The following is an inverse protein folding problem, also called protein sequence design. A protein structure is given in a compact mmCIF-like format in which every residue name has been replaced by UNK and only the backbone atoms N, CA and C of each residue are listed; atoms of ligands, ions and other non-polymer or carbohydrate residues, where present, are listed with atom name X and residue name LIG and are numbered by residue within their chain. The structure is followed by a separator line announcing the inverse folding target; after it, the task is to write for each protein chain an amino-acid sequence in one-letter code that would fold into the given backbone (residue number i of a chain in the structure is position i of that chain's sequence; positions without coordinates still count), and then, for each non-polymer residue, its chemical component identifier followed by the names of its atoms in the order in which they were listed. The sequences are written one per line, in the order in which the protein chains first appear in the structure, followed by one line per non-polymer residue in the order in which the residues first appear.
data_IF_321056757864
#
_entry.id   IF_321056757864
#
_cell.length_a   1.000
_cell.length_b   1.000
_cell.length_c   1.000
_cell.angle_alpha   90.00
_cell.angle_beta   90.00
_cell.angle_gamma   90.00
#
_symmetry.space_group_name_H-M   'P 1'
#
loop_
_entity.id
_entity.type
_entity.pdbx_description
1 polymer ?
#
# COMPACT_ATOMS: atom_id res chain seq x y z
N UNK A 1 -38.11 -32.89 22.47
CA UNK A 1 -38.05 -31.78 21.40
C UNK A 1 -37.80 -30.36 20.95
N UNK A 2 -38.38 -29.93 22.63
CA UNK A 2 -38.30 -28.06 22.54
C UNK A 2 -36.19 -28.06 22.68
N UNK A 3 -35.87 -28.86 23.14
CA UNK A 3 -34.52 -28.01 23.42
C UNK A 3 -33.51 -28.55 22.00
N UNK A 4 -34.25 -29.22 21.09
CA UNK A 4 -33.44 -29.78 19.84
C UNK A 4 -33.52 -28.70 19.08
N UNK A 5 -35.42 -28.12 19.02
CA UNK A 5 -35.29 -27.05 18.31
C UNK A 5 -34.99 -25.62 18.84
N UNK A 6 -34.74 -25.29 19.72
CA UNK A 6 -33.58 -24.34 20.35
C UNK A 6 -32.10 -24.27 19.84
N UNK A 7 -32.08 -25.32 20.30
CA UNK A 7 -30.49 -25.68 19.75
C UNK A 7 -30.41 -25.72 18.18
N UNK A 8 -31.05 -26.06 17.11
CA UNK A 8 -30.88 -25.29 16.01
C UNK A 8 -31.15 -24.40 15.26
N UNK A 9 -32.17 -23.38 16.28
CA UNK A 9 -32.35 -22.22 16.11
C UNK A 9 -31.26 -21.38 16.65
N UNK A 10 -30.62 -21.95 17.44
CA UNK A 10 -29.62 -20.70 18.10
C UNK A 10 -28.00 -21.17 17.09
N UNK A 11 -28.35 -22.41 16.49
CA UNK A 11 -26.87 -22.68 15.77
C UNK A 11 -27.42 -22.46 13.71
N UNK A 12 -28.42 -21.82 14.21
CA UNK A 12 -28.83 -20.81 12.19
C UNK A 12 -28.52 -19.22 12.97
N UNK A 13 -29.09 -18.83 14.04
CA UNK A 13 -28.68 -17.45 14.29
C UNK A 13 -27.25 -17.29 14.26
N UNK A 14 -26.47 -18.48 14.39
CA UNK A 14 -24.77 -18.22 14.64
C UNK A 14 -24.03 -18.35 13.58
N UNK A 15 -24.41 -18.79 12.70
CA UNK A 15 -23.97 -19.31 11.25
C UNK A 15 -24.48 -18.07 10.46
N UNK A 16 -26.27 -17.38 10.86
CA UNK A 16 -26.47 -16.31 9.86
C UNK A 16 -25.25 -14.90 10.15
N UNK A 17 -25.09 -14.82 11.76
CA UNK A 17 -24.51 -13.94 12.41
C UNK A 17 -22.90 -14.06 11.88
N UNK A 18 -22.68 -15.29 11.77
CA UNK A 18 -21.03 -15.20 11.13
C UNK A 18 -20.85 -15.06 9.58
N UNK A 19 -21.59 -15.43 9.37
CA UNK A 19 -21.85 -14.91 7.74
C UNK A 19 -21.98 -13.03 7.29
N UNK A 20 -22.79 -12.52 7.93
CA UNK A 20 -23.05 -11.11 7.92
C UNK A 20 -21.46 -10.41 8.68
N UNK A 21 -21.17 -10.85 9.78
CA UNK A 21 -19.72 -9.94 9.89
C UNK A 21 -19.22 -10.59 8.88
N UNK A 22 -19.21 -12.04 8.31
CA UNK A 22 -17.91 -11.80 7.23
C UNK A 22 -18.18 -11.24 5.56
N UNK A 23 -19.65 -10.64 5.55
CA UNK A 23 -19.46 -9.91 4.49
C UNK A 23 -19.15 -8.48 4.47
N UNK A 24 -19.82 -8.24 6.31
CA UNK A 24 -19.13 -6.75 6.58
C UNK A 24 -17.48 -6.36 6.38
N UNK A 25 -16.77 -7.84 6.72
CA UNK A 25 -15.27 -7.58 6.38
C UNK A 25 -14.93 -7.37 4.99
N UNK A 26 -15.50 -8.28 3.86
CA UNK A 26 -15.42 -8.24 2.41
C UNK A 26 -15.43 -6.93 1.91
N UNK A 27 -16.28 -6.47 2.50
CA UNK A 27 -17.19 -4.95 1.69
C UNK A 27 -15.72 -3.70 2.40
N UNK A 28 -15.84 -4.12 3.52
CA UNK A 28 -14.29 -3.18 4.25
C UNK A 28 -13.00 -3.08 3.74
N UNK A 29 -13.00 -4.64 3.06
CA UNK A 29 -11.57 -4.75 2.62
C UNK A 29 -11.29 -4.23 1.01
N UNK A 30 -12.98 -4.12 0.52
CA UNK A 30 -12.74 -4.12 -0.87
C UNK A 30 -12.82 -2.33 -0.90
N UNK A 31 -13.22 -1.77 0.34
CA UNK A 31 -13.51 -0.25 -0.12
C UNK A 31 -12.03 -0.10 0.39
N UNK A 32 -11.29 -0.77 1.33
CA UNK A 32 -9.70 -0.01 1.74
C UNK A 32 -9.09 -0.10 0.26
N UNK A 33 -9.00 -0.87 -0.60
CA UNK A 33 -8.41 -0.39 -1.97
C UNK A 33 -9.02 0.88 -2.52
N UNK A 34 -10.26 0.94 -2.64
CA UNK A 34 -10.98 2.49 -2.64
C UNK A 34 -10.14 3.88 -2.65
N UNK A 35 -9.87 3.56 -1.28
CA UNK A 35 -9.20 4.47 -0.49
C UNK A 35 -7.47 4.74 -0.86
N UNK A 36 -7.00 3.77 -1.23
CA UNK A 36 -5.63 3.66 -1.48
C UNK A 36 -5.30 4.27 -2.72
N UNK A 37 -6.22 4.03 -3.97
CA UNK A 37 -6.62 4.93 -4.78
C UNK A 37 -6.33 6.45 -4.71
N UNK A 38 -6.92 6.91 -3.28
CA UNK A 38 -7.64 8.21 -3.41
C UNK A 38 -5.81 8.16 -2.63
N UNK A 39 -5.06 7.54 -1.97
CA UNK A 39 -3.76 8.10 -0.94
C UNK A 39 -2.70 7.93 -2.72
N UNK A 40 -2.91 7.18 -3.35
CA UNK A 40 -2.20 7.02 -4.68
C UNK A 40 -2.00 8.78 -5.48
N UNK A 41 -3.35 8.99 -6.10
CA UNK A 41 -3.85 9.91 -6.68
C UNK A 41 -3.09 11.44 -6.00
N UNK A 42 -3.51 11.74 -4.84
CA UNK A 42 -3.20 12.32 -3.99
C UNK A 42 -1.55 13.00 -3.61
N UNK A 43 -1.20 11.43 -3.63
CA UNK A 43 0.21 11.45 -3.47
C UNK A 43 1.49 12.30 -4.62
N UNK A 44 0.77 11.16 -5.62
CA UNK A 44 1.37 12.12 -6.83
C UNK A 44 1.12 13.17 -7.59
N UNK A 45 -0.37 13.82 -7.51
CA UNK A 45 -0.74 15.29 -7.61
C UNK A 45 0.10 16.59 -6.58
N UNK A 46 0.33 16.17 -5.04
CA UNK A 46 1.11 17.03 -4.16
C UNK A 46 2.72 16.66 -4.80
N UNK A 47 3.14 15.62 -5.28
CA UNK A 47 4.58 15.93 -5.87
C UNK A 47 4.82 16.35 -7.21
N UNK A 48 3.69 16.85 -7.75
CA UNK A 48 3.62 17.97 -9.05
C UNK A 48 3.05 19.55 -8.25
N UNK A 49 3.79 19.94 -7.67
CA UNK A 49 3.40 21.09 -6.60
C UNK A 49 4.23 21.84 -5.89
N UNK A 50 4.45 23.07 -5.86
CA UNK A 50 5.09 23.97 -4.79
C UNK A 50 6.98 23.97 -5.15
N UNK A 51 7.66 23.16 -4.26
CA UNK A 51 8.68 22.76 -4.34
C UNK A 51 9.22 21.74 -5.24
N UNK A 52 8.41 20.86 -5.40
CA UNK A 52 8.51 19.37 -6.06
C UNK A 52 8.91 19.85 -7.65
N UNK A 53 8.07 21.35 -8.47
CA UNK A 53 8.35 21.42 -9.23
C UNK A 53 9.92 22.08 -9.44
N UNK A 54 10.70 22.82 -8.35
CA UNK A 54 12.12 22.87 -8.47
C UNK A 54 12.92 21.82 -8.25
N UNK A 55 12.57 20.65 -8.03
CA UNK A 55 13.22 19.97 -7.76
C UNK A 55 12.93 18.83 -9.01
N UNK A 56 11.70 18.71 -9.77
CA UNK A 56 11.63 17.64 -10.66
C UNK A 56 11.93 18.82 -12.23
N UNK A 57 12.58 20.27 -11.86
CA UNK A 57 13.08 20.82 -13.04
C UNK A 57 13.90 20.02 -14.09
N UNK A 58 14.08 20.31 -14.73
CA UNK A 58 14.91 19.64 -16.03
C UNK A 58 16.56 20.13 -15.50
N UNK A 59 16.97 21.08 -14.71
CA UNK A 59 18.32 21.31 -14.08
C UNK A 59 17.03 21.72 -12.38
N UNK A 60 17.40 20.86 -11.53
CA UNK A 60 16.87 21.03 -10.19
C UNK A 60 17.66 22.42 -9.43
N UNK A 61 16.72 23.17 -9.27
CA UNK A 61 16.79 24.66 -8.33
C UNK A 61 16.41 24.56 -6.97
N UNK A 62 16.43 25.67 -6.49
CA UNK A 62 16.20 26.32 -4.99
C UNK A 62 17.03 25.32 -4.01
N UNK A 63 15.78 24.62 -3.29
CA UNK A 63 16.32 23.29 -2.77
C UNK A 63 17.38 22.29 -2.82
N UNK A 64 17.40 22.05 -3.88
CA UNK A 64 17.72 20.90 -4.94
C UNK A 64 18.24 21.38 -5.54
N UNK A 65 19.23 22.54 -5.84
CA UNK A 65 20.08 23.26 -6.43
C UNK A 65 21.56 22.10 -6.54
N UNK A 66 22.42 21.29 -7.85
CA UNK A 66 23.31 21.00 -7.10
C UNK A 66 23.30 19.54 -7.05
N UNK A 67 21.82 18.95 -6.79
CA UNK A 67 21.65 17.00 -5.89
C UNK A 67 22.82 16.67 -7.10
N UNK A 68 22.61 15.19 -6.84
CA UNK A 68 22.83 14.08 -7.98
C UNK A 68 21.61 13.59 -8.75
N UNK A 69 21.92 13.18 -9.40
CA UNK A 69 20.96 12.25 -10.28
C UNK A 69 19.99 11.31 -9.47
N UNK A 70 21.40 10.53 -8.56
CA UNK A 70 20.88 9.28 -7.57
C UNK A 70 19.98 10.36 -6.71
N UNK A 71 20.36 11.75 -6.09
CA UNK A 71 19.03 12.09 -5.13
C UNK A 71 17.89 12.75 -5.47
N UNK A 72 17.75 12.80 -6.76
CA UNK A 72 16.42 13.46 -7.32
C UNK A 72 15.19 11.41 -7.62
N UNK A 73 15.84 10.36 -7.84
CA UNK A 73 15.30 9.68 -8.23
C UNK A 73 15.00 8.46 -6.77
N UNK A 74 16.27 8.60 -6.10
CA UNK A 74 15.83 7.73 -4.78
C UNK A 74 15.54 8.36 -3.97
N UNK A 75 16.38 9.28 -3.19
CA UNK A 75 16.45 9.97 -2.47
C UNK A 75 15.01 10.68 -2.04
N UNK A 76 14.54 11.55 -3.03
CA UNK A 76 13.23 12.41 -3.67
C UNK A 76 12.40 11.55 -3.16
N UNK A 77 12.14 10.14 -3.94
CA UNK A 77 11.01 9.33 -3.35
C UNK A 77 10.73 8.78 -2.49
N UNK A 78 12.22 8.45 -1.18
CA UNK A 78 11.98 8.58 -0.12
C UNK A 78 11.36 10.01 0.65
N UNK A 79 11.73 11.05 0.26
CA UNK A 79 11.57 11.99 0.65
C UNK A 79 9.92 12.57 0.94
N UNK A 80 9.32 11.76 -0.20
CA UNK A 80 7.64 12.23 -0.78
C UNK A 80 7.06 10.78 -0.22
N UNK A 81 7.57 9.48 0.17
CA UNK A 81 6.43 8.37 0.96
C UNK A 81 7.00 9.16 2.33
N UNK A 82 7.73 9.51 2.93
CA UNK A 82 8.19 9.76 4.34
C UNK A 82 7.16 11.06 4.60
N UNK A 83 6.66 12.04 3.47
CA UNK A 83 5.91 13.28 4.04
C UNK A 83 4.51 12.59 3.80
N UNK A 84 4.24 11.84 3.19
CA UNK A 84 2.44 10.87 3.30
C UNK A 84 2.48 9.90 4.56
N UNK A 85 3.78 9.37 5.12
CA UNK A 85 3.57 8.63 6.05
C UNK A 85 3.26 8.83 7.36
N UNK A 86 4.64 10.48 7.56
CA UNK A 86 4.43 11.15 8.75
C UNK A 86 3.29 12.06 8.70
N UNK A 87 2.48 12.13 7.36
CA UNK A 87 0.99 12.71 8.04
C UNK A 87 0.12 11.80 7.83
N UNK A 88 -0.06 10.49 7.55
CA UNK A 88 -0.72 8.95 7.88
C UNK A 88 -0.48 9.16 9.71
N UNK A 89 0.89 9.09 10.03
CA UNK A 89 1.30 8.79 11.66
C UNK A 89 0.93 9.88 12.14
N UNK A 90 0.48 11.17 12.27
CA UNK A 90 -0.21 11.92 12.98
C UNK A 90 -1.40 12.35 12.60
N UNK A 91 -1.93 11.90 11.25
CA UNK A 91 -3.67 11.49 11.86
C UNK A 91 -3.88 10.47 12.62
N UNK A 92 -3.49 9.49 12.52
CA UNK A 92 -3.36 7.96 13.25
C UNK A 92 -3.19 8.56 14.49
N UNK A 93 -2.52 9.12 14.96
CA UNK A 93 -2.60 9.40 16.53
C UNK A 93 -3.55 10.32 16.91
N UNK A 94 -3.55 11.44 16.26
CA UNK A 94 -4.53 12.20 16.41
C UNK A 94 -6.26 11.28 16.69
N UNK A 95 -6.38 10.36 15.66
CA UNK A 95 -7.66 9.54 15.84
C UNK A 95 -7.40 8.80 16.91
N UNK A 96 -6.59 7.97 17.31
CA UNK A 96 -6.14 7.35 18.24
C UNK A 96 -6.77 7.96 19.91
N UNK A 97 -5.85 9.29 19.56
CA UNK A 97 -5.99 10.51 20.89
C UNK A 97 -7.81 10.29 20.99
N UNK A 98 -8.05 10.66 20.12
CA UNK A 98 -9.69 11.21 20.06
C UNK A 98 -10.66 10.03 21.00
N UNK A 99 -9.93 8.61 20.16
CA UNK A 99 -11.04 7.74 20.70
C UNK A 99 -10.11 6.86 22.38
N UNK A 100 -9.29 7.46 22.95
CA UNK A 100 -8.76 7.04 23.92
C UNK A 100 -7.80 5.80 23.96
N UNK A 101 -7.12 5.56 22.65
CA UNK A 101 -6.34 4.53 22.22
C UNK A 101 -4.74 5.06 22.80
N UNK A 102 -4.61 5.93 22.97
CA UNK A 102 -2.55 6.07 22.97
C UNK A 102 -2.21 5.12 23.93
N UNK A 103 -2.31 5.50 25.11
CA UNK A 103 -1.93 4.35 26.59
C UNK A 103 -2.36 2.74 25.99
N UNK A 104 -3.09 2.44 24.98
CA UNK A 104 -2.72 1.10 24.96
C UNK A 104 -1.47 0.73 23.83
N UNK A 105 -1.54 1.76 22.91
CA UNK A 105 -0.74 1.89 21.92
C UNK A 105 0.96 1.76 22.54
N UNK A 106 1.05 2.51 23.79
CA UNK A 106 2.02 2.82 24.01
C UNK A 106 2.51 1.36 25.06
N UNK A 107 1.65 0.95 25.52
CA UNK A 107 1.69 -0.64 25.90
C UNK A 107 2.54 -1.57 24.74
N UNK A 108 1.65 -1.84 23.59
CA UNK A 108 1.72 -2.65 22.32
C UNK A 108 2.92 -2.80 21.64
N UNK A 109 3.65 -1.40 22.04
CA UNK A 109 5.14 -1.37 21.42
C UNK A 109 5.93 -1.92 22.29
N UNK A 110 6.09 -2.32 23.31
CA UNK A 110 6.32 -3.56 24.14
C UNK A 110 6.30 -4.82 24.28
N UNK A 111 5.15 -4.98 23.72
CA UNK A 111 4.91 -6.50 23.43
C UNK A 111 5.46 -7.47 22.26
N UNK A 112 5.46 -8.43 22.12
CA UNK A 112 6.18 -9.41 21.40
C UNK A 112 5.17 -9.25 19.65
N UNK A 113 3.64 -8.88 19.81
CA UNK A 113 2.74 -8.63 18.71
C UNK A 113 3.35 -7.32 17.76
N UNK A 114 3.36 -6.21 19.06
CA UNK A 114 3.81 -4.75 18.81
C UNK A 114 5.64 -5.12 18.28
N UNK A 115 6.11 -5.68 18.41
CA UNK A 115 7.54 -6.13 17.61
C UNK A 115 7.56 -6.49 16.33
N UNK A 116 7.07 -7.51 16.57
CA UNK A 116 6.62 -7.85 14.83
C UNK A 116 5.70 -7.19 13.94
N UNK A 117 4.57 -6.02 14.42
CA UNK A 117 4.43 -4.69 13.63
C UNK A 117 5.39 -3.76 13.16
N UNK A 118 6.16 -4.06 14.16
CA UNK A 118 7.62 -2.69 13.81
C UNK A 118 8.13 -3.28 13.11
N UNK A 119 8.56 -4.62 13.05
CA UNK A 119 9.44 -5.33 11.91
C UNK A 119 8.58 -5.29 10.24
N UNK A 120 7.78 -5.73 10.24
CA UNK A 120 6.52 -5.91 9.24
C UNK A 120 6.43 -4.34 8.73
N UNK A 121 5.80 -3.35 9.63
CA UNK A 121 6.43 -1.90 8.66
C UNK A 121 7.20 -1.19 8.08
N UNK A 122 8.57 -1.60 8.81
CA UNK A 122 9.95 -1.16 8.38
C UNK A 122 9.88 -1.80 7.23
N UNK A 123 9.41 -2.97 6.75
CA UNK A 123 9.57 -3.82 5.26
C UNK A 123 8.48 -3.17 4.31
N UNK A 124 7.43 -3.32 5.00
CA UNK A 124 6.08 -2.61 4.17
C UNK A 124 6.37 -0.57 3.97
N UNK A 125 6.88 -0.27 4.41
CA UNK A 125 6.44 1.39 4.50
C UNK A 125 8.15 1.35 3.89
N UNK A 126 9.28 1.65 4.44
CA UNK A 126 10.42 2.35 3.95
C UNK A 126 10.74 1.68 3.08
N UNK A 127 10.98 0.54 2.88
CA UNK A 127 11.44 -0.75 1.81
C UNK A 127 10.36 -0.40 0.42
N UNK A 128 8.86 -1.04 1.27
CA UNK A 128 8.20 -0.89 -0.27
C UNK A 128 7.41 0.03 -0.58
N UNK A 129 7.17 1.58 0.22
CA UNK A 129 6.59 2.52 -0.07
C UNK A 129 7.58 3.39 -0.87
N UNK A 130 8.95 3.44 -0.41
CA UNK A 130 9.67 3.95 -1.23
C UNK A 130 9.94 3.56 -2.76
N UNK A 131 9.67 2.29 -3.30
CA UNK A 131 9.98 1.16 -4.06
C UNK A 131 8.86 1.98 -5.15
N UNK A 132 7.59 1.73 -4.53
CA UNK A 132 6.07 2.00 -4.88
C UNK A 132 6.57 3.65 -5.22
N UNK A 133 6.76 4.81 -5.04
CA UNK A 133 6.85 5.87 -4.98
C UNK A 133 8.03 6.19 -5.87
N UNK A 134 9.28 5.43 -6.25
CA UNK A 134 9.83 5.17 -7.50
C UNK A 134 9.56 4.99 -8.36
N UNK A 135 8.74 3.88 -8.50
CA UNK A 135 7.90 3.35 -9.83
C UNK A 135 6.68 4.40 -10.04
N UNK A 136 5.94 5.18 -9.11
CA UNK A 136 5.37 6.42 -9.40
C UNK A 136 5.82 7.30 -11.04
N UNK A 137 6.96 7.57 -9.97
CA UNK A 137 7.79 8.72 -10.56
C UNK A 137 8.13 8.47 -12.32
N UNK A 138 9.07 7.09 -11.69
CA UNK A 138 9.17 6.48 -13.34
C UNK A 138 8.83 6.06 -14.56
N UNK A 139 7.62 5.66 -14.06
CA UNK A 139 6.57 5.03 -14.84
C UNK A 139 5.19 5.33 -14.88
N UNK A 140 4.74 6.35 -14.25
CA UNK A 140 3.22 6.71 -13.05
C UNK A 140 2.53 5.83 -12.96
N UNK A 141 1.15 5.88 -12.88
CA UNK A 141 0.01 4.90 -12.52
C UNK A 141 -0.01 3.31 -13.43
N UNK A 142 0.85 3.51 -14.05
CA UNK A 142 0.82 2.32 -14.66
C UNK A 142 1.37 1.08 -13.59
N UNK A 143 2.16 1.33 -12.80
CA UNK A 143 3.07 0.64 -11.99
C UNK A 143 1.98 0.30 -10.87
N UNK A 144 0.47 0.91 -10.82
CA UNK A 144 -0.12 0.40 -9.21
C UNK A 144 -0.73 -0.62 -9.60
N UNK A 145 -1.03 -1.48 -10.77
CA UNK A 145 -1.51 -2.57 -10.98
C UNK A 145 -0.52 -3.83 -10.78
N UNK A 146 0.81 -3.54 -11.04
CA UNK A 146 2.19 -4.38 -10.85
C UNK A 146 2.28 -4.34 -9.37
N UNK A 147 2.31 -2.92 -8.56
CA UNK A 147 2.60 -3.67 -7.53
C UNK A 147 1.20 -3.93 -6.02
N UNK A 148 0.11 -4.47 -6.94
CA UNK A 148 -0.63 -5.78 -6.57
C UNK A 148 -0.70 -6.79 -6.59
N UNK A 149 0.43 -7.20 -7.15
CA UNK A 149 0.87 -8.59 -7.15
C UNK A 149 0.96 -8.64 -5.42
N UNK A 150 1.17 -7.80 -4.83
CA UNK A 150 0.80 -8.41 -3.43
C UNK A 150 0.41 -9.34 -2.58
N UNK A 151 -0.69 -9.41 -3.04
CA UNK A 151 -1.77 -9.92 -2.66
C UNK A 151 -1.21 -11.55 -3.23
N UNK A 152 -0.69 -11.75 -4.30
CA UNK A 152 -0.24 -13.19 -4.87
C UNK A 152 1.47 -13.64 -4.12
N UNK A 153 1.84 -12.52 -4.14
CA UNK A 153 3.20 -13.07 -3.25
C UNK A 153 2.95 -13.08 -1.97
N UNK A 154 1.92 -11.92 -1.07
CA UNK A 154 1.46 -12.69 0.26
C UNK A 154 1.12 -14.28 0.08
N UNK A 155 0.27 -14.77 -0.90
CA UNK A 155 -0.24 -16.15 -0.77
C UNK A 155 0.79 -17.40 -0.61
N UNK A 156 1.94 -16.96 -1.49
CA UNK A 156 3.33 -17.45 -1.70
C UNK A 156 4.26 -17.79 -0.60
N UNK A 157 4.17 -16.73 0.10
CA UNK A 157 4.72 -16.31 1.64
C UNK A 157 3.80 -17.32 2.48
N UNK A 158 2.85 -17.39 2.48
CA UNK A 158 1.38 -17.96 3.33
C UNK A 158 2.02 -19.54 3.05
N UNK A 159 2.15 -19.65 2.21
CA UNK A 159 2.53 -21.39 1.64
C UNK A 159 3.57 -21.61 2.21
N UNK A 160 5.10 -21.34 1.75
CA UNK A 160 6.26 -21.80 2.06
C UNK A 160 6.34 -21.41 3.94
N UNK A 161 6.43 -19.97 4.27
CA UNK A 161 6.45 -19.56 5.49
C UNK A 161 5.26 -20.22 6.68
N UNK A 162 4.20 -20.19 6.61
CA UNK A 162 2.70 -20.66 7.25
C UNK A 162 2.41 -21.66 6.78
N UNK A 163 2.83 -22.90 5.82
CA UNK A 163 2.52 -23.97 5.75
C UNK A 163 1.36 -24.36 5.08
N UNK A 164 0.95 -22.83 4.72
CA UNK A 164 -0.77 -22.63 4.23
C UNK A 164 -1.17 -23.29 3.06
N UNK A 165 -2.11 -24.35 2.93
CA UNK A 165 -2.59 -25.23 1.95
C UNK A 165 -2.63 -24.61 0.57
N UNK A 166 -1.93 -24.45 -0.17
CA UNK A 166 -2.65 -24.40 -1.65
C UNK A 166 -3.68 -25.09 -2.43
N UNK A 167 -4.40 -24.57 -3.13
CA UNK A 167 -5.50 -24.86 -3.79
C UNK A 167 -5.06 -24.70 -5.18
N UNK A 168 -6.30 -25.51 -6.01
CA UNK A 168 -6.05 -25.00 -7.31
C UNK A 168 -6.24 -23.88 -7.71
N UNK A 169 -7.52 -23.29 -7.20
CA UNK A 169 -7.75 -22.01 -7.63
C UNK A 169 -6.55 -20.99 -7.23
N UNK A 170 -5.60 -21.27 -6.25
CA UNK A 170 -4.69 -20.52 -5.60
C UNK A 170 -4.09 -20.36 -6.43
N UNK A 171 -3.86 -21.41 -7.01
CA UNK A 171 -2.14 -21.17 -8.15
C UNK A 171 -2.97 -20.54 -9.63
N UNK A 172 -4.33 -21.20 -10.11
CA UNK A 172 -4.87 -20.16 -11.04
C UNK A 172 -4.69 -18.97 -10.99
N UNK A 173 -5.32 -18.10 -9.36
CA UNK A 173 -5.36 -17.22 -9.37
C UNK A 173 -3.83 -16.29 -9.37
N UNK A 174 -2.89 -16.99 -9.21
CA UNK A 174 -1.33 -16.71 -8.91
C UNK A 174 -1.13 -16.32 -10.21
N UNK A 175 -1.28 -17.49 -11.27
CA UNK A 175 -0.76 -17.56 -12.43
C UNK A 175 -1.51 -16.35 -13.08
N UNK A 176 -2.65 -16.00 -12.87
CA UNK A 176 -3.57 -14.55 -13.62
C UNK A 176 -2.94 -13.45 -13.16
N UNK A 177 -2.70 -13.24 -11.58
CA UNK A 177 -1.81 -12.17 -11.14
C UNK A 177 -0.65 -11.47 -12.50
N UNK A 178 -0.02 -12.70 -12.41
CA UNK A 178 1.67 -12.60 -12.94
C UNK A 178 1.16 -12.36 -14.53
N UNK A 179 0.09 -13.29 -15.06
CA UNK A 179 0.19 -12.66 -16.48
C UNK A 179 -0.45 -11.18 -16.95
N UNK A 180 -1.17 -10.50 -16.09
CA UNK A 180 -2.11 -9.35 -15.76
C UNK A 180 -0.55 -8.16 -15.60
N UNK A 181 0.28 -9.02 -14.68
CA UNK A 181 1.16 -7.56 -14.94
C UNK A 181 2.34 -7.80 -15.59
N UNK A 182 2.32 -9.05 -16.26
CA UNK A 182 3.07 -8.80 -17.59
C UNK A 182 2.23 -8.14 -19.27
N UNK A 183 1.25 -8.56 -18.91
CA UNK A 183 0.64 -7.69 -19.86
C UNK A 183 0.57 -6.58 -19.65
N UNK A 184 0.63 -5.81 -18.59
CA UNK A 184 0.52 -4.28 -18.22
C UNK A 184 2.02 -3.66 -18.27
N UNK A 185 3.33 -4.29 -18.16
CA UNK A 185 4.69 -4.02 -18.20
C UNK A 185 5.26 -4.14 -19.48
N UNK A 186 4.34 -4.86 -20.48
CA UNK A 186 4.32 -5.22 -21.83
C UNK A 186 4.16 -3.88 -22.44
N UNK A 187 2.55 -3.36 -21.97
CA UNK A 187 2.14 -2.12 -23.08
C UNK A 187 2.87 -0.90 -22.44
N UNK A 188 3.93 -0.83 -21.37
CA UNK A 188 4.06 0.57 -21.28
C UNK A 188 5.92 0.51 -22.12
N UNK A 189 5.81 -0.82 -22.24
CA UNK A 189 7.22 -0.93 -23.43
C UNK A 189 7.05 -0.30 -24.90
N UNK A 190 5.81 -0.60 -25.38
CA UNK A 190 5.66 -0.24 -26.60
C UNK A 190 5.31 1.45 -26.76
N UNK A 191 5.08 2.02 -25.58
CA UNK A 191 4.11 3.27 -26.11
C UNK A 191 4.90 4.27 -25.46
N UNK A 192 6.08 3.84 -24.77
CA UNK A 192 7.44 4.90 -23.75
C UNK A 192 8.54 4.64 -24.89
N UNK A 193 9.13 5.47 -25.67
CA UNK A 193 10.61 5.02 -25.91
C UNK A 193 11.55 4.31 -24.85
N UNK A 194 11.52 3.38 -25.03
CA UNK A 194 12.02 3.15 -23.86
C UNK A 194 13.48 3.06 -23.66
N UNK A 195 13.28 4.52 -22.94
CA UNK A 195 14.50 5.04 -21.69
C UNK A 195 14.38 3.96 -20.66
N UNK A 196 15.33 3.43 -20.29
CA UNK A 196 15.24 2.68 -19.19
C UNK A 196 14.33 2.83 -17.86
N UNK A 197 14.23 3.79 -17.60
CA UNK A 197 13.33 4.61 -16.79
C UNK A 197 12.10 4.09 -16.44
N UNK A 198 11.17 3.28 -17.66
CA UNK A 198 10.12 3.13 -17.13
C UNK A 198 10.09 1.30 -16.73
N UNK A 199 11.05 0.83 -17.64
CA UNK A 199 11.84 -0.35 -16.98
C UNK A 199 11.98 -0.59 -15.61
N UNK A 200 12.87 0.34 -15.36
CA UNK A 200 13.07 -0.09 -13.82
C UNK A 200 12.05 0.69 -12.70
N UNK A 201 10.70 1.60 -13.35
CA UNK A 201 9.73 2.09 -12.55
C UNK A 201 9.38 0.57 -12.07
N UNK A 202 8.74 -0.04 -13.57
CA UNK A 202 8.03 -1.68 -12.93
C UNK A 202 8.50 -2.36 -12.19
N UNK A 203 10.48 -2.52 -12.38
CA UNK A 203 11.15 -2.72 -11.32
C UNK A 203 10.55 -3.02 -9.91
N UNK A 204 10.54 -1.26 -9.56
CA UNK A 204 10.40 -0.87 -8.65
C UNK A 204 9.33 -1.37 -7.78
N UNK A 205 8.12 -0.93 -8.79
CA UNK A 205 6.86 -1.95 -8.23
C UNK A 205 6.95 -3.08 -7.40
N UNK A 206 7.06 -4.11 -8.77
CA UNK A 206 7.71 -5.14 -8.11
C UNK A 206 8.24 -5.78 -7.02
N UNK A 207 9.48 -4.80 -6.99
CA UNK A 207 10.20 -4.72 -5.38
C UNK A 207 8.82 -4.38 -4.03
N UNK A 208 7.93 -3.39 -4.35
CA UNK A 208 7.34 -2.68 -3.69
C UNK A 208 5.80 -4.04 -3.05
N UNK A 209 5.59 -4.56 -4.47
CA UNK A 209 4.88 -5.86 -4.22
C UNK A 209 5.01 -6.79 -3.27
N UNK A 210 6.47 -7.40 -3.35
CA UNK A 210 7.57 -8.37 -2.81
C UNK A 210 7.66 -7.73 -0.93
N UNK A 211 7.37 -6.61 -0.73
CA UNK A 211 8.00 -5.93 0.50
C UNK A 211 6.21 -5.67 1.29
N UNK A 212 5.35 -5.35 0.31
CA UNK A 212 3.98 -5.57 0.56
C UNK A 212 3.19 -6.84 0.87
N UNK A 213 3.46 -7.80 0.24
CA UNK A 213 3.38 -9.14 0.05
C UNK A 213 4.07 -9.82 1.41
N UNK A 214 5.49 -9.06 1.90
CA UNK A 214 5.86 -9.90 3.90
C UNK A 214 4.87 -8.98 4.41
N UNK A 215 4.79 -8.13 4.56
CA UNK A 215 4.28 -6.84 5.38
C UNK A 215 2.58 -7.63 5.47
N UNK A 216 2.01 -7.92 4.55
CA UNK A 216 0.39 -8.80 4.64
C UNK A 216 0.70 -9.90 5.37
N UNK A 217 1.66 -11.07 5.14
CA UNK A 217 1.49 -12.07 5.70
C UNK A 217 2.01 -11.85 6.95
N UNK A 218 2.93 -11.52 7.35
CA UNK A 218 3.57 -10.90 8.75
C UNK A 218 2.83 -10.19 9.60
N UNK A 219 2.24 -9.10 9.17
CA UNK A 219 1.58 -8.01 10.04
C UNK A 219 0.15 -8.81 10.02
N UNK A 220 0.09 -9.27 9.51
CA UNK A 220 -1.66 -10.16 8.91
C UNK A 220 -1.59 -11.33 10.53
N UNK A 221 -0.61 -11.33 10.54
CA UNK A 221 -0.73 -12.64 11.78
C UNK A 221 0.08 -11.77 13.38
N UNK A 222 0.05 -10.90 13.62
CA UNK A 222 -0.06 -9.45 14.33
C UNK A 222 -1.15 -9.32 14.60
N UNK A 223 -2.07 -8.52 13.61
CA UNK A 223 -3.76 -8.32 13.60
C UNK A 223 -4.39 -9.03 14.36
N UNK A 224 -4.13 -10.48 14.29
CA UNK A 224 -5.28 -11.36 15.26
C UNK A 224 -4.32 -11.35 16.50
N UNK A 225 -4.02 -10.41 17.44
CA UNK A 225 -3.45 -10.25 18.37
C UNK A 225 -3.67 -8.80 18.84
N UNK A 226 -3.68 -8.42 18.22
CA UNK A 226 -3.52 -6.44 18.58
C UNK A 226 -4.78 -5.85 17.98
N UNK A 227 -5.05 -5.26 18.44
CA UNK A 227 -6.56 -3.94 18.13
C UNK A 227 -5.70 -3.27 16.86
N UNK A 228 -7.11 -3.46 15.72
CA UNK A 228 -6.72 -2.54 14.38
C UNK A 228 -6.04 -1.34 14.58
N UNK A 229 -6.91 -0.33 15.50
CA UNK A 229 -6.48 1.06 15.52
C UNK A 229 -5.27 0.99 15.87
N UNK A 230 -4.68 0.40 17.21
CA UNK A 230 -3.00 0.49 17.44
C UNK A 230 -2.41 -0.06 16.28
N UNK A 231 -2.73 -0.87 15.60
CA UNK A 231 -1.19 -1.69 14.85
C UNK A 231 -1.32 -0.75 13.33
N UNK A 232 -2.52 -0.28 12.93
CA UNK A 232 -2.50 1.18 12.27
C UNK A 232 -1.42 2.44 12.73
N UNK A 233 -1.27 2.82 14.05
CA UNK A 233 -0.39 3.77 14.71
C UNK A 233 0.63 3.03 14.71
N UNK A 234 1.36 1.95 15.08
CA UNK A 234 2.29 1.70 15.01
C UNK A 234 2.60 1.17 13.86
N UNK A 235 2.21 0.69 12.96
CA UNK A 235 2.45 0.75 11.28
C UNK A 235 2.86 2.39 11.12
N UNK A 236 1.78 3.20 10.94
CA UNK A 236 1.99 4.23 10.38
C UNK A 236 3.42 5.36 10.98
N UNK A 237 3.51 5.08 12.64
CA UNK A 237 4.36 5.84 13.30
C UNK A 237 5.93 5.55 12.70
N UNK A 238 5.96 3.94 12.81
CA UNK A 238 7.38 3.26 12.50
C UNK A 238 7.64 3.52 11.03
N UNK A 239 6.60 3.78 10.25
CA UNK A 239 7.28 4.12 8.48
C UNK A 239 7.72 4.96 8.34
N UNK A 240 7.19 6.10 8.92
CA UNK A 240 7.34 7.43 8.93
C UNK A 240 8.49 8.02 9.32
N UNK A 241 9.00 7.42 10.56
CA UNK A 241 10.01 7.67 11.31
C UNK A 241 11.17 7.16 10.61
N UNK A 242 10.94 5.87 10.04
CA UNK A 242 12.13 5.01 9.85
C UNK A 242 12.20 5.55 8.62
N UNK A 243 11.17 6.12 7.15
CA UNK A 243 11.55 6.70 6.00
C UNK A 243 12.27 8.00 6.10
N UNK A 244 11.69 9.13 7.01
CA UNK A 244 12.32 10.35 7.45
C UNK A 244 13.55 10.06 7.69
N UNK A 245 14.12 9.49 8.74
CA UNK A 245 15.36 9.56 9.57
C UNK A 245 16.44 8.68 9.13
N UNK A 246 16.09 7.56 8.61
CA UNK A 246 16.97 6.50 8.52
C UNK A 246 17.22 6.62 6.96
N UNK A 247 15.99 6.04 6.61
CA UNK A 247 16.22 5.85 4.87
C UNK A 247 16.67 7.25 3.66
N UNK A 248 16.26 8.31 4.11
CA UNK A 248 16.82 9.76 3.69
C UNK A 248 18.11 9.68 3.93
N UNK A 249 18.68 9.59 4.97
CA UNK A 249 19.95 9.88 5.34
C UNK A 249 20.86 8.61 4.46
N UNK A 250 20.59 7.55 4.50
CA UNK A 250 20.85 6.63 3.84
C UNK A 250 21.13 6.75 2.43
N UNK A 251 20.00 6.97 1.81
CA UNK A 251 20.09 7.18 0.17
C UNK A 251 20.87 8.63 0.00
N UNK A 252 20.58 9.89 0.81
CA UNK A 252 21.50 10.88 0.96
C UNK A 252 23.17 10.85 0.85
N UNK A 253 23.65 9.88 1.65
CA UNK A 253 24.85 9.60 1.66
C UNK A 253 25.47 8.84 0.62
N UNK A 254 24.48 7.57 0.23
CA UNK A 254 24.70 6.71 -1.02
C UNK A 254 24.84 7.50 -1.99
N UNK A 255 23.97 8.70 -2.34
CA UNK A 255 24.08 9.87 -3.77
C UNK A 255 25.23 10.85 -3.95
N UNK A 256 26.36 10.72 -2.77
CA UNK A 256 27.07 11.62 -2.69
C UNK A 256 26.66 13.45 -1.94
N UNK A 257 25.23 13.35 -2.00
CA UNK A 257 24.62 14.49 -1.21
C UNK A 257 24.65 15.16 -0.01
N UNK A 258 24.75 14.07 0.98
CA UNK A 258 25.42 13.84 2.42
C UNK A 258 23.86 14.15 3.07
N UNK A 259 24.10 13.87 4.47
CA UNK A 259 22.59 13.81 5.41
C UNK A 259 22.18 15.28 5.43
N UNK A 260 22.79 16.12 5.70
CA UNK A 260 22.32 17.61 5.89
C UNK A 260 21.76 18.03 4.52
N UNK A 261 21.67 17.66 3.15
CA UNK A 261 21.23 17.94 2.02
C UNK A 261 19.49 17.07 2.24
N UNK A 262 20.01 15.82 2.43
CA UNK A 262 18.46 15.34 2.82
C UNK A 262 17.65 15.64 3.71
N UNK A 263 17.79 16.17 5.06
CA UNK A 263 17.07 16.46 5.72
C UNK A 263 16.94 18.17 5.68
N UNK A 264 17.76 19.14 4.65
CA UNK A 264 16.80 20.56 4.06
C UNK A 264 15.77 20.04 3.10
N UNK A 265 15.78 19.42 1.88
CA UNK A 265 14.89 18.92 1.11
C UNK A 265 14.01 18.41 1.69
N UNK A 266 13.83 17.58 3.18
CA UNK A 266 12.85 16.52 3.52
C UNK A 266 11.65 17.89 4.44
N UNK A 267 12.96 18.87 4.84
CA UNK A 267 12.36 19.97 5.72
C UNK A 267 11.37 20.96 4.63
N UNK A 268 12.28 21.31 3.93
CA UNK A 268 11.30 22.30 2.86
C UNK A 268 10.28 21.69 2.39
N UNK A 269 9.78 20.48 1.76
CA UNK A 269 8.63 19.39 1.18
C UNK A 269 7.73 19.58 2.60
N UNK A 270 8.11 19.03 3.80
CA UNK A 270 7.26 19.23 4.64
C UNK A 270 6.35 20.68 5.31
N UNK A 271 7.23 21.85 4.95
CA UNK A 271 6.25 23.19 5.18
C UNK A 271 6.29 24.10 4.04
N UNK A 272 6.52 23.17 2.82
CA UNK A 272 5.58 23.67 1.47
C UNK A 272 4.10 23.62 1.23
N UNK A 273 3.34 24.31 2.38
CA UNK A 273 2.07 24.25 1.67
C UNK A 273 1.42 24.01 0.60
N UNK A 274 2.06 24.49 -0.31
CA UNK A 274 1.41 24.53 -2.15
C UNK A 274 1.10 22.39 -2.07
N UNK A 275 2.21 22.26 -1.94
CA UNK A 275 2.01 20.79 -2.01
C UNK A 275 1.67 19.53 -1.03
N UNK A 276 1.93 20.19 0.09
CA UNK A 276 2.11 19.30 2.01
C UNK A 276 0.76 19.36 2.23
N UNK A 277 -0.35 19.99 1.77
CA UNK A 277 -1.72 19.88 2.56
C UNK A 277 -2.57 18.43 1.55
N UNK A 278 -2.02 18.45 0.22
CA UNK A 278 -2.22 17.16 -0.86
C UNK A 278 -1.49 15.43 -0.25
N UNK A 279 0.15 16.07 0.24
CA UNK A 279 0.45 14.95 0.68
C UNK A 279 -0.06 14.30 2.18
N UNK A 280 -0.35 15.47 2.85
CA UNK A 280 -1.29 15.08 4.23
C UNK A 280 -2.75 14.42 3.75
N UNK A 281 -3.79 14.56 2.60
CA UNK A 281 -4.30 14.29 2.76
C UNK A 281 -4.13 12.57 1.70
N UNK A 282 -3.55 12.76 1.26
CA UNK A 282 -2.77 11.18 0.69
C UNK A 282 -2.84 10.55 1.86
N UNK A 283 -1.82 10.99 3.10
CA UNK A 283 -1.80 10.41 4.42
C UNK A 283 -3.15 10.14 5.07
N UNK A 284 -3.96 10.34 4.63
CA UNK A 284 -5.16 10.79 5.47
C UNK A 284 -5.23 8.94 5.11
N UNK A 285 -5.79 9.46 3.53
CA UNK A 285 -6.17 8.06 2.69
C UNK A 285 -5.91 6.93 2.94
N UNK A 286 -3.90 7.17 3.15
CA UNK A 286 -3.08 5.90 3.51
C UNK A 286 -3.72 5.47 4.85
N UNK A 287 -4.01 5.60 6.20
CA UNK A 287 -4.00 6.17 7.19
C UNK A 287 -5.29 4.92 7.41
N UNK A 288 -6.33 5.29 6.70
CA UNK A 288 -7.39 4.90 6.70
C UNK A 288 -7.94 3.72 5.85
N UNK A 289 -6.99 3.53 4.55
CA UNK A 289 -7.00 2.12 3.59
C UNK A 289 -6.08 1.49 4.48
N UNK A 290 -5.20 1.67 5.31
CA UNK A 290 -4.83 0.51 5.81
C UNK A 290 -5.39 -0.10 7.08
N UNK A 291 -6.15 0.99 7.23
CA UNK A 291 -6.92 0.66 9.15
C UNK A 291 -8.22 -0.58 8.53
N UNK A 292 -8.63 -0.21 6.95
CA UNK A 292 -9.75 -1.20 6.99
C UNK A 292 -9.59 -2.41 6.21
N UNK A 293 -8.02 -2.27 5.59
CA UNK A 293 -7.42 -3.62 5.21
C UNK A 293 -7.16 -4.55 6.25
N UNK A 294 -6.56 -4.20 7.60
CA UNK A 294 -6.27 -4.98 8.29
C UNK A 294 -7.43 -5.30 8.86
N UNK A 295 -8.34 -4.43 9.32
CA UNK A 295 -10.03 -4.73 9.92
C UNK A 295 -10.61 -5.92 8.84
N UNK A 296 -10.65 -5.42 7.56
CA UNK A 296 -11.12 -6.49 7.00
C UNK A 296 -10.63 -7.93 6.83
N UNK A 297 -9.39 -7.99 6.85
CA UNK A 297 -8.36 -9.03 6.95
C UNK A 297 -8.57 -9.82 8.55
N UNK A 298 -9.08 -9.06 9.37
CA UNK A 298 -9.26 -9.55 10.72
C UNK A 298 -11.13 -10.33 10.97
N UNK A 299 -11.63 -9.47 10.15
CA UNK A 299 -13.34 -10.34 9.98
C UNK A 299 -13.26 -11.16 8.67
N UNK A 300 -12.81 -11.24 7.66
CA UNK A 300 -12.82 -12.30 6.73
C UNK A 300 -11.85 -12.79 6.53
N UNK A 301 -10.75 -13.17 6.82
CA UNK A 301 -9.75 -13.88 6.88
C UNK A 301 -8.68 -12.95 6.17
N UNK A 302 -7.22 -13.63 6.60
CA UNK A 302 -5.83 -12.01 6.42
C UNK A 302 -5.95 -12.92 4.12
N UNK A 303 -6.00 -13.59 3.56
CA UNK A 303 -5.98 -13.73 2.44
C UNK A 303 -7.26 -13.24 1.62
N UNK A 304 -8.56 -13.40 1.97
CA UNK A 304 -9.05 -12.89 1.51
C UNK A 304 -9.12 -11.04 1.41
N UNK A 305 -9.17 -10.77 2.87
CA UNK A 305 -8.81 -9.51 3.33
C UNK A 305 -7.73 -8.45 2.21
N UNK A 306 -6.39 -9.57 2.22
CA UNK A 306 -5.44 -8.76 1.40
C UNK A 306 -5.75 -9.12 0.11
N UNK A 307 -6.61 -10.00 -0.86
CA UNK A 307 -7.14 -10.12 -1.85
C UNK A 307 -7.59 -8.92 -2.44
N UNK A 308 -8.84 -8.60 -1.58
CA UNK A 308 -9.74 -7.84 -1.92
C UNK A 308 -9.05 -5.96 -1.43
N UNK A 309 -8.28 -6.13 -0.79
CA UNK A 309 -7.75 -4.75 -1.02
C UNK A 309 -6.68 -3.90 -2.08
N UNK A 310 -6.01 -5.97 -3.04
CA UNK A 310 -5.77 -5.62 -4.42
C UNK A 310 -6.69 -4.95 -5.02
N UNK A 311 -7.76 -4.31 -5.22
CA UNK A 311 -9.07 -3.72 -6.14
C UNK A 311 -8.06 -2.64 -6.61
N UNK A 312 -7.16 -2.30 -5.74
CA UNK A 312 -6.58 -1.06 -5.75
C UNK A 312 -6.13 -0.76 -7.13
N UNK A 313 -5.50 -1.98 -7.54
CA UNK A 313 -4.78 -2.33 -9.40
C UNK A 313 -5.78 -1.82 -10.16
N UNK A 314 -7.18 -1.67 -9.71
CA UNK A 314 -8.24 -0.40 -10.45
C UNK A 314 -8.23 1.01 -9.92
N UNK A 315 -8.91 0.82 -8.86
CA UNK A 315 -9.00 2.05 -8.39
C UNK A 315 -7.61 3.07 -8.65
N UNK A 316 -6.62 2.51 -8.29
CA UNK A 316 -5.43 3.61 -8.20
C UNK A 316 -5.00 4.31 -9.32
N UNK A 317 -5.13 3.81 -10.55
CA UNK A 317 -5.30 4.35 -12.02
C UNK A 317 -6.59 5.66 -12.30
N UNK A 318 -7.75 5.03 -11.78
CA UNK A 318 -8.70 5.65 -11.82
C UNK A 318 -8.80 6.47 -10.89
N UNK A 319 -8.59 6.61 -10.20
CA UNK A 319 -8.15 8.27 -8.40
C UNK A 319 -7.56 8.72 -9.74
N UNK A 320 -6.29 8.71 -10.03
CA UNK A 320 -5.22 9.48 -10.69
C UNK A 320 -5.74 10.02 -12.35
N UNK A 321 -7.07 9.80 -13.03
CA UNK A 321 -7.08 9.67 -14.28
C UNK A 321 -8.21 10.81 -13.50
N UNK A 322 -8.86 10.70 -12.48
CA UNK A 322 -9.91 11.68 -11.85
C UNK A 322 -9.15 12.85 -11.19
N UNK A 323 -8.47 12.88 -10.53
CA UNK A 323 -7.61 13.83 -9.96
C UNK A 323 -6.79 14.61 -10.62
N UNK A 324 -5.65 14.16 -11.13
CA UNK A 324 -4.78 14.16 -11.80
C UNK A 324 -4.91 14.75 -13.44
N UNK A 325 -5.94 13.92 -14.15
CA UNK A 325 -6.36 13.92 -15.27
C UNK A 325 -7.66 15.00 -15.43
N UNK A 326 -8.84 15.07 -14.78
CA UNK A 326 -9.70 15.89 -14.61
C UNK A 326 -9.44 16.79 -14.17
N UNK A 327 -9.30 16.84 -12.49
CA UNK A 327 -9.59 17.88 -11.90
C UNK A 327 -8.25 19.31 -12.12
N UNK A 328 -6.60 18.65 -11.85
CA UNK A 328 -5.70 19.74 -12.59
C UNK A 328 -5.49 19.19 -13.72
N UNK A 329 -5.94 18.96 -14.52
CA UNK A 329 -5.69 19.01 -16.14
C UNK A 329 -4.23 18.35 -16.88
N UNK A 330 -3.61 17.49 -15.80
CA UNK A 330 -2.21 16.89 -16.54
C UNK A 330 -2.75 15.93 -17.80
N UNK A 331 -1.82 15.86 -18.87
CA UNK A 331 -1.65 14.59 -19.45
C UNK A 331 -1.17 13.30 -18.94
N UNK A 332 -1.59 12.17 -19.94
CA UNK A 332 -0.85 10.82 -19.50
C UNK A 332 -1.37 9.99 -18.40
N UNK A 333 -2.44 10.99 -17.71
CA UNK A 333 -2.97 10.16 -16.74
C UNK A 333 -4.14 9.15 -16.79
N UNK A 334 -4.51 9.05 -18.50
CA UNK A 334 -5.08 7.54 -18.66
C UNK A 334 -4.71 6.97 -19.19
N UNK A 335 -4.96 5.53 -18.41
CA UNK A 335 -4.30 4.53 -18.80
C UNK A 335 -4.86 4.28 -20.62
N UNK A 336 -3.75 3.58 -21.56
CA UNK A 336 -4.36 2.53 -22.43
C UNK A 336 -4.73 1.38 -22.73
N UNK A 337 -5.99 1.44 -23.46
CA UNK A 337 -7.03 -0.05 -23.19
C UNK A 337 -6.56 -0.90 -22.42
N UNK A 338 -5.17 -1.74 -23.00
CA UNK A 338 -4.48 -2.16 -22.45
C UNK A 338 -4.33 -2.59 -20.95
N UNK A 339 -3.95 -1.37 -20.38
CA UNK A 339 -3.57 -1.30 -19.01
C UNK A 339 -4.73 -1.72 -18.16
N UNK A 340 -5.90 -1.00 -18.63
CA UNK A 340 -7.46 -1.15 -17.94
C UNK A 340 -7.47 -2.71 -18.24
N UNK A 341 -7.70 -3.19 -19.06
CA UNK A 341 -7.76 -4.75 -19.09
C UNK A 341 -6.94 -5.09 -18.59
N UNK A 342 -5.91 -4.78 -18.14
CA UNK A 342 -4.31 -5.82 -17.31
C UNK A 342 -5.04 -5.21 -15.98
N UNK A 343 -5.48 -3.81 -15.29
CA UNK A 343 -6.14 -3.59 -13.84
C UNK A 343 -7.55 -4.79 -13.74
N UNK A 344 -8.25 -5.05 -14.84
CA UNK A 344 -9.39 -5.92 -14.37
C UNK A 344 -9.32 -7.14 -14.59
N UNK A 345 -7.88 -7.96 -15.08
CA UNK A 345 -7.66 -9.06 -15.31
C UNK A 345 -6.69 -9.61 -14.09
N UNK A 346 -6.38 -8.34 -13.69
CA UNK A 346 -5.40 -8.64 -12.06
C UNK A 346 -6.18 -8.21 -11.01
N UNK A 347 -7.57 -7.59 -11.10
CA UNK A 347 -8.43 -7.91 -9.81
C UNK A 347 -9.23 -8.94 -9.87
N UNK A 348 -9.31 -9.68 -11.35
CA UNK A 348 -10.09 -10.54 -11.01
C UNK A 348 -9.64 -12.17 -11.13
N UNK A 349 -7.92 -11.64 -11.25
CA UNK A 349 -7.27 -12.76 -10.55
C UNK A 349 -6.88 -13.11 -9.11
N UNK A 350 -7.06 -11.59 -8.32
CA UNK A 350 -6.72 -11.23 -7.07
C UNK A 350 -8.02 -11.63 -6.09
N UNK A 351 -9.06 -12.05 -6.92
CA UNK A 351 -10.48 -12.13 -6.45
C UNK A 351 -10.51 -13.86 -6.21
N UNK A 352 -10.13 -14.33 -7.53
CA UNK A 352 -10.18 -16.28 -7.44
C UNK A 352 -9.14 -16.55 -6.52
N UNK A 353 -7.67 -16.21 -6.64
CA UNK A 353 -6.69 -16.54 -5.15
C UNK A 353 -7.67 -16.58 -3.98
N UNK A 354 -8.18 -15.35 -3.48
CA UNK A 354 -8.75 -14.42 -2.22
C UNK A 354 -9.74 -15.38 -1.95
N UNK A 355 -10.80 -15.72 -2.65
CA UNK A 355 -12.06 -16.77 -2.53
C UNK A 355 -11.66 -18.31 -2.29
N UNK A 356 -10.48 -18.32 -3.23
CA UNK A 356 -10.12 -20.13 -3.04
C UNK A 356 -9.15 -20.18 -1.54
N UNK A 357 -8.60 -19.67 -1.38
CA UNK A 357 -7.73 -19.45 0.20
C UNK A 357 -8.46 -19.54 0.95
N UNK A 358 -9.52 -18.66 1.06
CA UNK A 358 -10.83 -18.64 2.32
C UNK A 358 -11.35 -19.87 2.44
N UNK A 359 -12.08 -20.41 1.15
CA UNK A 359 -12.71 -22.02 1.23
C UNK A 359 -11.58 -22.85 1.67
N UNK A 360 -10.55 -22.75 1.48
CA UNK A 360 -9.22 -23.82 1.86
C UNK A 360 -9.19 -23.93 3.56
N UNK A 361 -9.30 -22.38 4.25
CA UNK A 361 -9.09 -22.24 5.45
C UNK A 361 -10.47 -22.75 6.33
N UNK A 362 -11.15 -22.38 5.88
CA UNK A 362 -13.52 -23.00 6.81
C UNK A 362 -13.30 -24.22 6.30
N UNK A 363 -12.58 -25.02 5.50
CA UNK A 363 -12.42 -26.52 5.64
C UNK A 363 -11.63 -27.35 6.27
N UNK A 364 -10.54 -26.70 6.92
CA UNK A 364 -9.41 -27.05 8.33
C UNK A 364 -10.06 -26.56 9.57
N UNK A 365 -11.27 -25.71 10.04
CA UNK A 365 -11.64 -25.38 10.99
C UNK A 365 -12.63 -26.75 10.98
#
# INVERSE_FOLDING_TARGET
MENVQNASALAAAKTARDKAFWKKGLFIAIFSGFLYGGYTSFMTEGMMHGVWNDIYADVPTGVAAGVSAFFIVYTVSAIGAACVDLGSAIWSLFYGGCIGRLGDFKRTLSTKPGKILIIAAIIGGPLASTAYVIGLQMAGSIIVPIAALNAAIGAIIGHFAFKQKTTKGMVVGIIICFAAATLIGSSSMTDLNFSGGAALGCLAAFIAAIGWGVEGAVGGYACCMVDTEIAIIIRQCTSGLVNAIILVSILSIMGGDGIGTGFHVLTACLTDMPSYWMLFVAGVFSSWSFKFWYKGAAMCGAALGMGCNGAYAFWGPFWCMIVCGFIFGHDGFVLPAVGWIGALVMVAGILILAISQNKATMQQE
#
